data_IF_212428571723
#
_entry.id   IF_212428571723
#
_cell.length_a   1.000
_cell.length_b   1.000
_cell.length_c   1.000
_cell.angle_alpha   90.00
_cell.angle_beta   90.00
_cell.angle_gamma   90.00
#
_symmetry.space_group_name_H-M   'P 1'
#
loop_
_entity.id
_entity.type
_entity.pdbx_description
1 polymer ?
#
# COMPACT_ATOMS: atom_id res chain seq x y z
N UNK A 1 -4.04 -13.12 14.36
CA UNK A 1 -3.88 -14.02 15.50
C UNK A 1 -4.25 -15.44 15.31
N UNK A 2 -3.72 -17.00 15.60
CA UNK A 2 -3.91 -18.16 15.37
C UNK A 2 -4.29 -18.75 16.48
N UNK A 3 -5.14 -19.67 16.67
CA UNK A 3 -5.60 -21.08 17.88
C UNK A 3 -4.60 -21.65 17.45
N UNK A 4 -3.10 -22.37 18.75
CA UNK A 4 -2.81 -22.79 18.92
C UNK A 4 -3.82 -24.30 20.21
N UNK A 5 -4.03 -25.26 19.33
CA UNK A 5 -4.60 -26.51 19.20
C UNK A 5 -3.86 -27.14 21.15
N UNK A 6 -2.45 -26.92 20.65
CA UNK A 6 -1.88 -27.69 22.02
C UNK A 6 -1.49 -26.90 23.30
N UNK A 7 -2.01 -25.28 23.53
CA UNK A 7 -2.28 -24.33 24.64
C UNK A 7 -3.47 -24.16 24.38
N UNK A 8 -4.43 -24.76 23.63
CA UNK A 8 -5.58 -24.19 24.03
C UNK A 8 -6.03 -22.49 24.09
N UNK A 9 -5.25 -21.88 23.53
CA UNK A 9 -4.83 -20.19 23.88
C UNK A 9 -5.11 -19.51 22.35
N UNK A 10 -5.73 -18.53 22.33
CA UNK A 10 -5.11 -17.23 20.97
C UNK A 10 -3.64 -16.90 21.16
N UNK A 11 -2.94 -17.64 19.80
CA UNK A 11 -1.55 -16.96 19.89
C UNK A 11 -1.91 -15.87 18.91
N UNK A 12 -0.84 -14.35 19.15
CA UNK A 12 -0.88 -13.36 18.33
C UNK A 12 0.16 -13.96 17.43
N UNK A 13 0.24 -13.99 16.40
CA UNK A 13 1.40 -14.37 15.35
C UNK A 13 2.30 -13.93 15.14
N UNK A 14 3.08 -14.24 16.08
CA UNK A 14 4.76 -13.30 15.94
C UNK A 14 5.26 -12.89 14.85
N UNK A 15 5.01 -13.41 13.66
CA UNK A 15 5.66 -13.03 12.40
C UNK A 15 5.26 -11.71 12.19
N UNK A 16 3.93 -11.17 12.59
CA UNK A 16 3.21 -9.42 12.41
C UNK A 16 3.86 -8.86 13.41
N UNK A 17 4.59 -9.22 14.48
CA UNK A 17 5.26 -8.36 15.63
C UNK A 17 6.70 -7.88 15.47
N UNK A 18 7.49 -8.92 14.96
CA UNK A 18 8.95 -8.73 14.25
C UNK A 18 9.23 -8.69 12.85
N UNK A 19 8.01 -8.28 12.04
CA UNK A 19 8.52 -8.36 10.54
C UNK A 19 8.38 -7.18 10.10
N UNK A 20 9.84 -7.31 9.35
CA UNK A 20 10.06 -5.73 8.39
C UNK A 20 9.11 -5.46 7.76
N UNK A 21 7.48 -5.44 7.83
CA UNK A 21 6.35 -4.92 7.63
C UNK A 21 6.11 -3.83 8.52
N UNK A 22 6.66 -3.70 9.62
CA UNK A 22 6.99 -2.81 10.52
C UNK A 22 7.93 -1.41 10.34
N UNK A 23 8.87 -1.67 9.28
CA UNK A 23 9.41 -0.65 8.39
C UNK A 23 8.08 0.58 8.30
N UNK A 24 8.21 1.68 8.51
CA UNK A 24 7.70 2.87 8.03
C UNK A 24 7.91 2.80 6.76
N UNK A 25 8.29 3.41 5.73
CA UNK A 25 8.39 3.80 4.25
C UNK A 25 9.47 2.53 3.49
N UNK A 26 8.32 1.73 3.01
CA UNK A 26 8.67 0.43 2.08
C UNK A 26 7.54 0.22 1.25
N UNK A 27 8.04 -0.21 0.60
CA UNK A 27 7.95 -0.79 -0.78
C UNK A 27 6.92 -2.70 -0.93
N UNK A 28 6.25 -2.55 -0.67
CA UNK A 28 5.71 -3.92 -0.84
C UNK A 28 4.48 -3.99 -2.35
N UNK A 29 4.80 -5.33 -2.66
CA UNK A 29 3.78 -5.94 -3.62
C UNK A 29 3.09 -7.19 -3.26
N UNK A 30 1.85 -7.03 -4.00
CA UNK A 30 1.12 -7.90 -3.80
C UNK A 30 0.92 -8.45 -4.79
N UNK A 31 1.31 -10.19 -5.49
CA UNK A 31 0.88 -10.73 -6.38
C UNK A 31 0.32 -12.10 -6.27
N UNK A 32 -1.04 -11.82 -7.86
CA UNK A 32 -1.67 -12.54 -7.82
C UNK A 32 -3.09 -12.74 -8.96
N UNK A 33 -3.50 -13.82 -9.12
CA UNK A 33 -4.32 -13.38 -9.83
C UNK A 33 -6.26 -13.08 -9.02
N UNK A 34 -6.79 -12.29 -9.94
CA UNK A 34 -8.24 -12.39 -9.53
C UNK A 34 -8.50 -13.14 -8.77
N UNK A 35 -9.47 -12.23 -7.32
CA UNK A 35 -9.90 -13.09 -6.53
C UNK A 35 -9.24 -13.85 -5.74
N UNK A 36 -7.74 -13.74 -5.20
CA UNK A 36 -6.83 -14.65 -4.85
C UNK A 36 -6.83 -13.93 -3.62
N UNK A 37 -7.23 -12.92 -3.10
CA UNK A 37 -7.11 -12.27 -1.71
C UNK A 37 -6.51 -11.33 -1.51
N UNK A 38 -5.56 -10.80 -2.57
CA UNK A 38 -4.27 -9.61 -2.26
C UNK A 38 -5.21 -8.16 -1.91
N UNK A 39 -6.51 -7.85 -2.00
CA UNK A 39 -6.64 -6.53 -1.91
C UNK A 39 -7.27 -7.14 -0.04
N UNK A 40 -7.89 -8.26 0.32
CA UNK A 40 -7.90 -8.62 1.76
C UNK A 40 -6.79 -8.57 2.12
N UNK A 41 -5.16 -9.04 1.63
CA UNK A 41 -4.35 -8.78 2.74
C UNK A 41 -3.74 -7.51 3.28
N UNK A 42 -3.90 -6.76 1.71
CA UNK A 42 -3.07 -5.28 2.06
C UNK A 42 -4.19 -4.91 3.25
N UNK A 43 -5.38 -4.98 2.81
CA UNK A 43 -6.45 -4.18 3.67
C UNK A 43 -6.33 -4.63 5.33
N UNK A 44 -5.86 -5.99 5.66
CA UNK A 44 -5.72 -6.39 6.76
C UNK A 44 -4.32 -6.06 7.37
N UNK A 45 -3.20 -6.04 6.89
CA UNK A 45 -1.81 -5.53 6.87
C UNK A 45 -1.87 -3.89 7.47
N UNK A 46 -2.94 -3.07 6.41
CA UNK A 46 -3.07 -1.44 6.71
C UNK A 46 -3.99 -1.56 8.32
N UNK A 47 -4.77 -2.61 7.94
CA UNK A 47 -5.72 -2.18 9.60
C UNK A 47 -5.15 -2.64 11.04
N UNK A 48 -4.15 -3.86 10.83
CA UNK A 48 -3.54 -3.83 11.82
C UNK A 48 -2.63 -3.07 12.40
N UNK A 49 -1.93 -2.51 11.25
CA UNK A 49 -1.05 -0.96 11.82
C UNK A 49 -1.69 -0.04 12.46
N UNK A 50 -2.60 0.25 12.16
CA UNK A 50 -4.03 1.19 12.61
C UNK A 50 -4.35 0.77 14.63
N UNK A 51 -4.64 -0.35 14.49
CA UNK A 51 -4.69 -1.23 15.83
C UNK A 51 -3.54 -1.38 16.75
N UNK A 52 -2.08 -0.38 16.35
CA UNK A 52 -1.39 -1.18 17.98
C UNK A 52 -1.43 0.68 18.24
N UNK A 53 -1.69 -0.04 19.53
CA UNK A 53 -1.60 0.98 20.85
C UNK A 53 -1.11 2.42 20.89
N UNK A 54 -0.46 2.89 20.22
CA UNK A 54 0.61 4.31 20.03
C UNK A 54 0.83 4.48 18.24
N UNK A 55 0.56 4.74 17.58
CA UNK A 55 0.48 5.25 16.32
C UNK A 55 -0.31 5.10 15.03
N UNK A 56 -1.06 6.49 15.09
CA UNK A 56 -1.53 6.55 13.55
C UNK A 56 -0.01 6.49 12.93
N UNK A 57 -0.13 5.05 12.43
CA UNK A 57 1.12 4.63 11.22
C UNK A 57 1.14 5.49 10.13
N UNK A 58 0.32 6.44 10.05
CA UNK A 58 0.48 7.25 8.49
C UNK A 58 -0.60 8.52 8.59
N UNK A 59 -0.11 9.50 8.73
CA UNK A 59 -0.88 10.83 8.78
C UNK A 59 -1.06 11.34 7.75
N UNK A 60 -1.15 10.55 7.21
CA UNK A 60 -1.83 10.96 5.42
C UNK A 60 -2.15 9.32 4.81
N UNK A 61 -2.87 8.57 3.93
CA UNK A 61 -3.46 7.91 3.02
C UNK A 61 -4.31 8.43 1.85
N UNK A 62 -3.48 7.29 0.55
CA UNK A 62 -3.92 8.03 -0.81
C UNK A 62 -4.18 6.48 -1.03
N UNK A 63 -5.46 6.31 -1.55
CA UNK A 63 -5.81 4.89 -2.36
C UNK A 63 -6.30 5.45 -3.74
N UNK A 64 -5.86 4.77 -4.60
CA UNK A 64 -5.64 4.28 -6.33
C UNK A 64 -6.52 2.77 -6.54
N UNK A 65 -8.12 3.01 -6.58
CA UNK A 65 -8.62 1.71 -7.08
C UNK A 65 -9.84 1.70 -7.70
N UNK A 66 -10.52 0.73 -8.42
CA UNK A 66 -11.73 1.21 -8.95
C UNK A 66 -12.63 1.22 -8.24
N UNK A 67 -13.75 1.90 -8.67
CA UNK A 67 -15.11 2.61 -7.29
C UNK A 67 -15.53 0.67 -6.96
N UNK A 68 -15.90 0.03 -8.07
CA UNK A 68 -16.14 -1.26 -7.79
C UNK A 68 -15.62 -1.86 -6.68
N UNK A 69 -14.41 -2.00 -6.73
CA UNK A 69 -13.30 -2.34 -5.91
C UNK A 69 -13.09 -1.82 -4.21
N UNK A 70 -13.14 -0.59 -4.29
CA UNK A 70 -13.92 0.30 -3.27
C UNK A 70 -14.82 -0.15 -2.32
N UNK A 71 -16.12 -0.27 -3.02
CA UNK A 71 -17.11 -0.44 -2.86
C UNK A 71 -17.59 -2.10 -2.45
N UNK A 72 -16.83 -2.71 -2.52
CA UNK A 72 -16.51 -4.24 -2.16
C UNK A 72 -16.01 -4.66 -1.05
N UNK A 73 -14.89 -3.62 -0.52
CA UNK A 73 -14.06 -3.85 0.60
C UNK A 73 -15.04 -4.33 1.88
N UNK A 74 -14.60 -5.65 2.46
CA UNK A 74 -15.82 -5.69 3.58
C UNK A 74 -15.07 -4.89 4.85
N UNK A 75 -16.32 -4.50 5.45
CA UNK A 75 -16.27 -3.74 7.17
C UNK A 75 -15.40 -4.66 8.18
N UNK A 76 -14.30 -4.24 8.53
CA UNK A 76 -13.99 -2.75 8.73
C UNK A 76 -12.61 -2.07 7.60
N UNK A 77 -13.47 -1.46 6.52
CA UNK A 77 -12.74 -0.71 5.73
C UNK A 77 -12.18 0.53 6.02
N UNK A 78 -10.72 0.10 6.23
CA UNK A 78 -9.81 1.09 6.45
C UNK A 78 -9.90 2.56 5.69
N UNK A 79 -10.23 2.33 4.75
CA UNK A 79 -10.49 3.76 3.80
C UNK A 79 -11.87 4.92 3.53
N UNK A 80 -12.93 3.85 4.21
CA UNK A 80 -14.14 4.54 4.31
C UNK A 80 -14.16 6.06 4.57
N UNK A 81 -13.01 6.17 5.80
CA UNK A 81 -13.53 7.74 6.08
C UNK A 81 -11.89 8.38 5.77
N UNK A 82 -11.81 8.31 4.34
CA UNK A 82 -10.36 9.28 3.68
C UNK A 82 -11.23 9.91 2.73
N UNK A 83 -11.01 11.16 2.37
CA UNK A 83 -11.48 12.29 2.08
C UNK A 83 -11.48 12.48 0.92
N UNK A 84 -12.02 12.46 -0.20
CA UNK A 84 -12.54 12.18 -1.36
C UNK A 84 -11.03 12.82 -2.49
N UNK A 85 -10.32 13.80 -1.85
CA UNK A 85 -8.87 14.35 -2.54
C UNK A 85 -7.85 13.18 -2.18
N UNK A 86 -7.97 12.43 -1.43
CA UNK A 86 -7.20 10.90 -1.17
C UNK A 86 -8.16 9.77 -2.03
N UNK A 87 -8.84 10.05 -2.70
CA UNK A 87 -9.49 8.70 -3.22
C UNK A 87 -9.28 9.03 -4.87
N UNK A 88 -8.53 8.30 -5.50
CA UNK A 88 -8.23 7.78 -6.85
C UNK A 88 -9.11 6.65 -7.49
N UNK A 89 -10.12 7.03 -8.84
CA UNK A 89 -10.70 5.59 -9.19
C UNK A 89 -9.38 5.39 -10.21
N UNK A 90 -7.90 6.08 -10.58
CA UNK A 90 -8.17 5.86 -12.14
C UNK A 90 -6.36 5.74 -11.71
N UNK A 91 -5.07 5.25 -12.14
CA UNK A 91 -3.76 5.19 -12.03
C UNK A 91 -3.44 6.05 -12.49
N UNK A 92 -3.07 7.16 -12.42
CA UNK A 92 -2.86 8.56 -13.27
C UNK A 92 -1.55 9.17 -12.80
N UNK A 93 -0.86 10.05 -13.97
CA UNK A 93 0.37 10.77 -13.71
C UNK A 93 -0.39 12.23 -12.37
N UNK A 94 -1.53 12.13 -12.44
CA UNK A 94 -2.06 13.66 -11.64
C UNK A 94 -1.82 12.81 -10.38
N UNK A 95 -2.58 11.96 -10.07
CA UNK A 95 -2.29 10.92 -8.48
C UNK A 95 -0.87 10.79 -8.52
N UNK A 96 0.53 10.34 -9.30
CA UNK A 96 1.79 10.39 -8.41
C UNK A 96 2.01 12.28 -8.47
N UNK A 97 1.69 12.85 -8.79
CA UNK A 97 1.73 14.19 -8.97
C UNK A 97 1.42 14.85 -7.32
N UNK A 98 0.43 14.25 -7.10
CA UNK A 98 -0.54 14.98 -5.86
C UNK A 98 0.18 14.47 -4.83
N UNK A 99 0.61 13.01 -5.18
CA UNK A 99 1.41 12.29 -3.99
C UNK A 99 2.45 12.85 -3.69
N UNK A 100 3.57 13.25 -4.68
CA UNK A 100 4.56 13.53 -4.86
C UNK A 100 4.98 15.25 -4.10
N UNK A 101 3.76 16.00 -4.35
CA UNK A 101 3.80 17.04 -3.80
C UNK A 101 3.42 17.01 -2.10
N UNK A 102 2.36 16.47 -1.94
CA UNK A 102 2.08 15.97 -0.64
C UNK A 102 3.25 15.70 0.45
N UNK A 103 3.71 14.40 -0.01
CA UNK A 103 4.74 13.79 0.46
C UNK A 103 6.23 14.95 0.71
N UNK A 104 6.76 15.73 -0.27
CA UNK A 104 7.11 16.66 -0.25
C UNK A 104 7.26 17.64 1.10
N UNK A 105 5.54 17.99 1.67
CA UNK A 105 5.12 18.58 2.36
C UNK A 105 5.37 18.11 3.90
N UNK A 106 4.53 17.24 3.71
CA UNK A 106 4.13 16.19 4.88
C UNK A 106 5.69 15.55 5.75
N UNK A 107 6.59 15.14 4.56
CA UNK A 107 8.39 14.69 4.80
C UNK A 107 8.95 15.71 5.91
N UNK A 108 8.78 17.00 5.11
CA UNK A 108 9.39 18.45 6.30
C UNK A 108 8.81 18.40 7.48
N UNK A 109 7.29 18.15 7.19
CA UNK A 109 6.70 18.04 9.00
C UNK A 109 6.67 16.82 9.68
N UNK A 110 7.76 16.13 9.20
CA UNK A 110 8.16 14.68 9.82
C UNK A 110 6.99 13.57 9.88
N UNK A 111 6.01 13.86 9.14
CA UNK A 111 4.33 13.01 8.77
C UNK A 111 4.77 11.87 7.96
N UNK A 112 4.66 10.54 8.02
CA UNK A 112 4.47 9.33 7.02
C UNK A 112 3.55 9.02 6.22
N UNK A 113 3.27 9.08 4.93
CA UNK A 113 2.61 9.02 3.91
C UNK A 113 2.62 7.60 3.53
N UNK A 114 0.93 6.85 3.13
CA UNK A 114 1.00 5.84 3.08
C UNK A 114 -0.11 5.98 1.24
N UNK A 115 0.34 5.55 0.30
CA UNK A 115 -0.35 5.26 -1.29
C UNK A 115 -0.19 3.63 -1.21
N UNK A 116 -1.64 3.84 -1.72
CA UNK A 116 -2.21 2.04 -2.03
C UNK A 116 -2.50 2.15 -3.52
N UNK A 117 -2.02 1.30 -4.39
CA UNK A 117 -2.11 1.76 -5.59
C UNK A 117 -3.10 -0.55 -5.88
N UNK A 118 -3.90 -0.10 -6.44
CA UNK A 118 -4.98 -1.75 -6.62
C UNK A 118 -5.15 -1.31 -8.22
N UNK A 119 -4.68 -2.57 -8.84
CA UNK A 119 -4.82 -2.82 -10.11
C UNK A 119 -4.39 -1.63 -11.08
N UNK A 120 -3.30 -1.05 -10.52
CA UNK A 120 -2.04 -0.64 -11.50
C UNK A 120 -1.52 -1.07 -12.66
N UNK A 121 -2.06 -2.21 -13.27
CA UNK A 121 -1.75 -3.32 -13.99
C UNK A 121 -1.73 -2.23 -15.70
N UNK A 122 -2.78 -2.19 -15.62
CA UNK A 122 -3.50 -1.41 -17.09
C UNK A 122 -2.86 0.42 -17.12
N UNK A 123 -2.68 0.67 -16.60
CA UNK A 123 -2.18 2.05 -16.57
C UNK A 123 -0.33 1.72 -16.79
N UNK A 124 -0.13 0.65 -16.09
CA UNK A 124 1.47 0.98 -16.16
C UNK A 124 1.52 -0.06 -17.63
N UNK A 125 1.00 -0.57 -18.14
CA UNK A 125 0.96 -1.18 -19.32
C UNK A 125 1.44 -0.31 -20.36
N UNK A 126 0.34 0.42 -20.31
CA UNK A 126 0.21 1.80 -21.30
C UNK A 126 0.63 3.24 -21.30
N UNK A 127 1.41 3.45 -20.29
CA UNK A 127 2.37 4.17 -20.61
C UNK A 127 3.58 4.54 -19.51
N UNK A 128 4.73 4.33 -20.77
CA UNK A 128 5.91 4.61 -19.92
C UNK A 128 6.39 5.67 -19.10
N UNK A 129 5.47 6.67 -19.09
CA UNK A 129 5.39 7.96 -18.57
C UNK A 129 4.91 7.54 -17.44
N UNK A 130 3.69 7.12 -16.72
CA UNK A 130 3.67 6.11 -15.49
C UNK A 130 4.84 5.22 -14.62
N UNK A 131 5.04 4.62 -15.81
CA UNK A 131 6.30 3.65 -15.13
C UNK A 131 7.61 4.41 -14.75
N UNK A 132 7.81 5.49 -15.56
CA UNK A 132 8.70 6.51 -14.79
C UNK A 132 8.46 7.01 -13.62
N UNK A 133 7.26 7.54 -13.97
CA UNK A 133 6.97 9.03 -12.65
C UNK A 133 7.06 7.68 -11.10
N UNK A 134 6.20 6.61 -11.37
CA UNK A 134 6.16 5.70 -9.95
C UNK A 134 7.46 4.75 -9.75
N UNK A 135 8.36 4.95 -10.46
CA UNK A 135 9.56 4.63 -10.42
C UNK A 135 10.73 5.38 -10.03
N UNK A 136 10.63 6.95 -9.68
CA UNK A 136 11.08 7.52 -9.34
C UNK A 136 10.69 7.82 -8.28
N UNK A 137 9.32 7.66 -7.66
CA UNK A 137 8.72 8.25 -6.75
C UNK A 137 9.25 6.80 -5.44
N UNK A 138 9.05 5.41 -5.92
CA UNK A 138 9.74 4.13 -5.09
C UNK A 138 11.37 4.55 -4.74
N UNK A 139 12.19 5.06 -5.61
CA UNK A 139 13.18 5.38 -5.82
C UNK A 139 13.34 6.48 -4.71
N UNK A 140 12.69 7.12 -4.54
CA UNK A 140 12.53 8.29 -3.40
C UNK A 140 12.34 8.06 -2.25
N UNK A 141 11.38 6.84 -2.12
CA UNK A 141 9.92 6.97 -1.26
C UNK A 141 10.65 7.01 0.17
N UNK A 142 12.13 6.38 0.29
CA UNK A 142 12.28 7.06 2.18
C UNK A 142 12.82 8.46 2.63
N UNK A 143 13.58 8.92 1.46
CA UNK A 143 13.44 10.69 1.71
C UNK A 143 12.23 11.43 1.73
N UNK A 144 10.89 11.08 1.19
CA UNK A 144 9.31 11.33 1.02
C UNK A 144 8.71 10.87 2.09
N UNK A 145 9.66 9.89 3.16
CA UNK A 145 8.56 9.15 4.20
C UNK A 145 6.89 8.45 3.81
N UNK A 146 7.48 7.84 2.46
CA UNK A 146 6.55 7.35 2.32
C UNK A 146 6.59 5.81 2.08
N UNK A 147 5.37 4.91 1.83
CA UNK A 147 5.09 3.85 2.02
C UNK A 147 4.13 3.42 0.76
N UNK A 148 4.80 2.48 -0.45
CA UNK A 148 3.91 1.87 -1.43
C UNK A 148 3.84 0.95 -1.35
N UNK A 149 2.27 0.54 -1.65
CA UNK A 149 1.38 -0.40 -1.44
C UNK A 149 0.91 -1.10 -2.91
N UNK A 150 1.82 -1.81 -3.65
CA UNK A 150 1.08 -2.25 -5.27
C UNK A 150 0.76 -3.87 -5.36
N UNK A 151 -0.38 -3.63 -5.52
CA UNK A 151 -1.11 -4.62 -5.96
C UNK A 151 -1.84 -4.80 -7.58
N UNK A 152 -0.97 -6.02 -7.87
CA UNK A 152 -0.63 -6.00 -9.61
C UNK A 152 -1.31 -8.11 -9.52
N UNK A 153 -1.49 -8.69 -10.83
CA UNK A 153 -1.92 -9.67 -11.27
C UNK A 153 -0.39 -10.85 -11.51
N UNK A 154 0.18 -10.47 -11.68
CA UNK A 154 1.47 -10.95 -11.79
C UNK A 154 2.93 -10.05 -11.71
N UNK A 155 3.78 -11.07 -11.52
CA UNK A 155 5.47 -10.14 -11.19
C UNK A 155 5.57 -9.47 -11.94
N UNK A 156 5.59 -10.05 -13.54
CA UNK A 156 6.30 -9.04 -14.85
C UNK A 156 5.82 -7.86 -15.52
N UNK A 157 4.53 -7.73 -14.81
CA UNK A 157 3.51 -6.58 -14.74
C UNK A 157 4.48 -5.44 -14.21
N UNK A 158 5.03 -5.11 -13.07
CA UNK A 158 5.86 -4.68 -12.82
C UNK A 158 6.89 -4.01 -12.46
N UNK A 159 7.79 -2.94 -13.28
CA UNK A 159 8.64 -2.07 -14.36
C UNK A 159 9.62 -2.89 -13.00
N UNK A 160 11.15 -3.03 -13.45
CA UNK A 160 12.19 -3.46 -13.37
C UNK A 160 12.47 -2.61 -12.15
N UNK A 161 12.69 -0.96 -11.99
CA UNK A 161 13.12 -0.06 -11.45
C UNK A 161 12.16 -0.22 -10.16
N UNK A 162 11.10 -1.00 -9.92
CA UNK A 162 9.88 -0.88 -9.05
C UNK A 162 10.27 -2.50 -8.19
N UNK A 163 10.89 -3.55 -8.84
CA UNK A 163 11.08 -4.93 -8.65
C UNK A 163 12.37 -5.10 -7.49
N UNK A 164 13.39 -3.51 -8.08
CA UNK A 164 14.49 -3.70 -7.36
C UNK A 164 14.70 -2.65 -6.12
N UNK A 165 13.60 -2.74 -5.94
CA UNK A 165 13.47 -1.60 -4.63
C UNK A 165 12.03 -1.94 -3.31
N UNK A 166 11.58 -3.89 -3.75
CA UNK A 166 10.27 -4.05 -3.08
C UNK A 166 11.34 -4.14 -2.01
N UNK A 167 10.60 -4.01 -0.98
CA UNK A 167 11.02 -4.32 0.96
C UNK A 167 10.41 -5.74 0.81
N UNK A 168 8.84 -6.10 0.64
CA UNK A 168 8.74 -6.97 -0.22
C UNK A 168 7.60 -7.65 -0.61
N UNK A 169 7.95 -8.82 -1.03
CA UNK A 169 6.56 -9.28 -1.70
C UNK A 169 5.60 -10.62 -1.46
N UNK A 170 4.70 -10.39 -1.35
CA UNK A 170 3.28 -11.61 -1.30
C UNK A 170 2.77 -12.17 -2.52
#
# INVERSE_FOLDING_TARGET
MYYDEKSNTMKKALWLDDSPFHNKNCVLAYVGAAGSGKTTLCMSIVASMKQRVHAQCYDTVYICCPESTLKSIAHPNPFESLPPSQIYYSFTELLLDDVFESCQIDSMQGKDTLLVIDDAANGLKSSMKLQHALGDLVQKHRHLKLSIHILVQSYPMLPLAIRENLSALF
#
